data_IF_400460475260
#
_entry.id   IF_400460475260
#
_cell.length_a   1.000
_cell.length_b   1.000
_cell.length_c   1.000
_cell.angle_alpha   90.00
_cell.angle_beta   90.00
_cell.angle_gamma   90.00
#
_symmetry.space_group_name_H-M   'P 1'
#
loop_
_entity.id
_entity.type
_entity.pdbx_description
1 polymer ?
#
# COMPACT_ATOMS: atom_id res chain seq x y z
N UNK A 1 -48.72 -15.87 48.09
CA UNK A 1 -47.32 -15.07 48.20
C UNK A 1 -45.83 -15.68 46.98
N UNK A 2 -45.99 -16.21 46.09
CA UNK A 2 -45.22 -16.68 45.12
C UNK A 2 -45.34 -16.25 44.07
N UNK A 3 -45.36 -14.94 43.59
CA UNK A 3 -45.11 -14.48 41.90
C UNK A 3 -44.67 -13.15 41.92
N UNK A 4 -43.65 -13.15 42.32
CA UNK A 4 -42.71 -11.94 42.69
C UNK A 4 -40.88 -12.01 42.49
N UNK A 5 -40.46 -13.35 42.20
CA UNK A 5 -38.70 -13.37 41.89
C UNK A 5 -38.48 -13.74 40.28
N UNK A 6 -39.57 -13.72 39.24
CA UNK A 6 -38.60 -13.85 38.28
C UNK A 6 -38.48 -12.74 37.43
N UNK A 7 -38.36 -11.72 37.90
CA UNK A 7 -38.42 -10.66 36.63
C UNK A 7 -36.71 -9.45 36.84
N UNK A 8 -36.09 -9.91 37.61
CA UNK A 8 -35.15 -9.36 38.29
C UNK A 8 -33.72 -10.26 37.20
N UNK A 9 -33.66 -10.89 36.59
CA UNK A 9 -32.88 -11.49 36.23
C UNK A 9 -32.77 -11.53 34.37
N UNK A 10 -33.49 -10.48 33.54
CA UNK A 10 -33.25 -10.80 32.06
C UNK A 10 -32.63 -8.90 31.52
N UNK A 11 -32.37 -8.02 33.06
CA UNK A 11 -31.82 -7.02 32.50
C UNK A 11 -30.31 -6.87 32.78
N UNK A 12 -29.47 -8.23 32.91
CA UNK A 12 -28.23 -8.06 33.02
C UNK A 12 -26.69 -8.32 32.18
N UNK A 13 -27.88 -8.88 31.16
CA UNK A 13 -27.04 -9.28 30.00
C UNK A 13 -26.79 -8.48 28.90
N UNK A 14 -27.15 -6.92 28.71
CA UNK A 14 -27.34 -6.10 27.84
C UNK A 14 -26.60 -4.89 27.91
N UNK A 15 -25.29 -5.01 28.87
CA UNK A 15 -24.27 -4.07 29.08
C UNK A 15 -23.29 -4.55 29.20
N UNK A 16 -22.57 -5.70 28.42
CA UNK A 16 -21.51 -6.04 28.06
C UNK A 16 -21.08 -6.40 26.60
N UNK A 17 -21.65 -5.63 25.83
CA UNK A 17 -21.18 -5.25 24.44
C UNK A 17 -19.93 -3.92 24.52
N UNK A 18 -18.82 -4.27 25.63
CA UNK A 18 -17.62 -3.29 25.57
C UNK A 18 -16.79 -3.52 24.14
N UNK A 19 -16.98 -2.64 23.28
CA UNK A 19 -15.93 -2.45 22.11
C UNK A 19 -14.78 -3.16 22.31
N UNK A 20 -14.45 -4.23 22.46
CA UNK A 20 -13.14 -4.88 22.29
C UNK A 20 -12.57 -4.45 20.89
N UNK A 21 -12.14 -3.93 20.65
CA UNK A 21 -11.58 -3.24 19.32
C UNK A 21 -10.48 -4.33 19.70
N UNK A 22 -9.98 -5.11 19.00
CA UNK A 22 -8.43 -5.88 18.62
C UNK A 22 -7.30 -5.05 18.67
N UNK A 23 -6.15 -5.45 19.58
CA UNK A 23 -4.83 -4.62 19.39
C UNK A 23 -4.63 -4.24 18.04
N UNK A 24 -4.76 -5.16 17.00
CA UNK A 24 -4.37 -4.15 15.34
C UNK A 24 -5.95 -3.16 14.92
N UNK A 25 -6.87 -3.12 15.74
CA UNK A 25 -7.77 -2.54 15.28
C UNK A 25 -7.41 -1.03 15.67
N UNK A 26 -7.28 -1.27 17.20
CA UNK A 26 -6.42 0.09 17.61
C UNK A 26 -5.62 0.82 16.89
N UNK A 27 -4.27 -0.16 16.68
CA UNK A 27 -3.09 0.33 16.02
C UNK A 27 -3.61 1.01 14.79
N UNK A 28 -4.39 -0.05 13.57
CA UNK A 28 -5.17 0.29 12.22
C UNK A 28 -5.62 2.07 12.52
N UNK A 29 -5.73 2.80 13.78
CA UNK A 29 -6.62 4.19 13.50
C UNK A 29 -5.01 5.06 13.18
N UNK A 30 -4.08 4.96 13.64
CA UNK A 30 -2.97 5.86 12.93
C UNK A 30 -2.51 5.83 11.71
N UNK A 31 -3.22 4.89 10.78
CA UNK A 31 -2.92 4.70 9.39
C UNK A 31 -4.30 4.97 8.57
N UNK A 32 -4.85 6.00 8.61
CA UNK A 32 -5.95 6.54 8.09
C UNK A 32 -5.79 7.11 6.58
N UNK A 33 -5.11 8.27 6.48
CA UNK A 33 -4.61 8.41 5.13
C UNK A 33 -3.27 8.96 4.91
N UNK A 34 -2.33 8.05 4.33
CA UNK A 34 -1.11 7.48 3.99
C UNK A 34 -0.16 8.00 2.65
N UNK A 35 0.81 8.15 2.62
CA UNK A 35 1.65 8.42 1.51
C UNK A 35 2.47 7.65 1.08
N UNK A 36 2.87 6.86 0.48
CA UNK A 36 4.11 6.28 -0.39
C UNK A 36 5.08 7.21 -0.45
N UNK A 37 6.40 6.88 -0.15
CA UNK A 37 7.36 7.48 -0.56
C UNK A 37 8.35 6.45 -0.94
N UNK A 38 7.95 5.70 -2.74
CA UNK A 38 9.01 5.21 -3.47
C UNK A 38 10.30 6.28 -4.03
N UNK A 39 10.67 5.36 -4.61
CA UNK A 39 12.21 5.54 -5.48
C UNK A 39 13.46 6.25 -4.51
N UNK A 40 12.90 5.98 -3.10
CA UNK A 40 14.13 6.99 -2.23
C UNK A 40 15.13 5.49 -1.70
N UNK A 41 13.98 4.58 -0.60
CA UNK A 41 14.83 3.16 -0.53
C UNK A 41 14.86 2.06 -1.44
N UNK A 42 13.66 2.10 -2.31
CA UNK A 42 13.26 1.07 -3.38
C UNK A 42 13.46 1.95 -4.15
N UNK A 43 13.47 0.66 -5.73
CA UNK A 43 12.47 1.36 -7.19
C UNK A 43 13.59 2.84 -7.48
N UNK A 44 14.86 2.59 -7.25
CA UNK A 44 15.96 3.48 -7.71
C UNK A 44 16.23 3.63 -9.29
N UNK A 45 15.71 4.37 -10.16
CA UNK A 45 16.20 4.16 -11.26
C UNK A 45 17.39 4.90 -12.12
N UNK A 46 18.25 5.46 -11.03
CA UNK A 46 19.11 6.25 -11.29
C UNK A 46 20.41 5.09 -11.06
N UNK A 47 21.12 4.94 -12.76
CA UNK A 47 22.26 4.09 -13.12
C UNK A 47 23.16 4.11 -12.17
N UNK A 48 23.31 5.30 -11.28
CA UNK A 48 24.39 5.26 -9.83
C UNK A 48 23.71 4.18 -8.80
N UNK A 49 22.21 4.17 -8.44
CA UNK A 49 22.07 3.38 -7.79
C UNK A 49 21.86 4.52 -6.17
N UNK A 50 21.66 3.31 -5.30
CA UNK A 50 21.65 3.79 -3.93
C UNK A 50 23.03 4.50 -3.13
N UNK A 51 23.09 5.67 -3.96
CA UNK A 51 24.24 6.44 -3.48
C UNK A 51 23.91 7.03 -2.40
N UNK A 52 25.10 7.48 -1.58
CA UNK A 52 24.66 8.48 -0.09
C UNK A 52 23.73 9.46 -0.26
N UNK A 53 24.20 10.54 -1.67
CA UNK A 53 23.67 11.34 -2.15
C UNK A 53 22.62 11.25 -2.86
N UNK A 54 22.02 10.55 -2.98
CA UNK A 54 20.54 9.80 -3.29
C UNK A 54 19.73 9.74 -1.71
N UNK A 55 20.53 8.88 -1.16
CA UNK A 55 19.86 8.45 0.22
C UNK A 55 19.17 9.50 1.29
N UNK A 56 20.65 10.49 1.25
CA UNK A 56 19.96 11.68 1.89
C UNK A 56 19.57 12.69 0.93
N UNK A 57 19.27 13.01 -0.26
CA UNK A 57 18.90 13.84 -0.53
C UNK A 57 17.37 13.76 -1.83
N UNK A 58 17.23 12.20 -1.44
CA UNK A 58 15.77 12.32 -2.18
C UNK A 58 14.34 12.72 -1.96
N UNK A 59 14.31 12.77 -0.51
CA UNK A 59 13.26 13.33 -0.03
C UNK A 59 13.99 13.69 1.81
N UNK A 60 13.40 14.95 1.54
CA UNK A 60 14.18 16.17 2.83
C UNK A 60 13.31 16.46 3.82
N UNK A 61 13.77 16.80 4.93
CA UNK A 61 12.90 17.62 6.19
C UNK A 61 11.68 18.55 5.68
N UNK A 62 11.79 19.53 4.08
CA UNK A 62 10.93 20.29 4.31
C UNK A 62 9.81 19.38 3.38
N UNK A 63 10.25 18.20 2.45
CA UNK A 63 8.87 17.23 2.15
C UNK A 63 8.19 16.41 3.36
N UNK A 64 9.07 15.97 4.18
CA UNK A 64 8.09 15.78 5.21
C UNK A 64 7.20 16.15 5.91
N UNK A 65 7.71 17.46 5.77
CA UNK A 65 7.04 18.32 6.52
C UNK A 65 6.13 19.24 5.68
N UNK A 66 6.00 19.24 4.46
CA UNK A 66 4.79 19.51 3.56
C UNK A 66 4.18 18.17 3.57
N UNK A 67 4.40 17.37 3.59
CA UNK A 67 3.40 15.82 3.70
C UNK A 67 2.49 15.76 4.93
N UNK A 68 2.96 16.45 6.06
CA UNK A 68 2.51 16.63 7.35
C UNK A 68 1.27 17.78 7.48
N UNK A 69 1.63 18.73 6.53
CA UNK A 69 1.25 19.90 6.47
C UNK A 69 -0.28 19.41 5.46
N UNK A 70 0.01 18.65 4.46
CA UNK A 70 -1.53 18.62 3.82
C UNK A 70 -2.69 17.36 4.19
N UNK A 71 -2.39 16.99 5.51
CA UNK A 71 -2.77 16.18 6.54
C UNK A 71 -2.78 14.64 6.61
N UNK A 72 -1.52 14.28 5.83
CA UNK A 72 -1.47 12.82 6.18
C UNK A 72 -1.11 12.51 7.31
N UNK A 73 -1.24 11.48 7.64
CA UNK A 73 -0.69 10.53 9.16
C UNK A 73 0.16 9.64 9.33
N UNK A 74 0.75 9.06 7.86
CA UNK A 74 1.74 8.20 8.13
C UNK A 74 2.23 8.16 6.50
N UNK A 75 3.34 7.75 6.73
CA UNK A 75 4.01 7.74 5.26
C UNK A 75 4.38 5.71 5.23
N UNK A 76 4.37 5.31 4.20
CA UNK A 76 4.79 4.15 3.45
C UNK A 76 5.74 4.25 3.11
N UNK A 77 7.55 3.34 3.67
CA UNK A 77 8.38 3.95 3.37
C UNK A 77 8.86 2.34 2.40
N UNK A 78 9.29 2.59 1.27
CA UNK A 78 9.07 1.21 0.18
C UNK A 78 11.05 0.82 0.64
N UNK A 79 10.91 -0.07 0.74
CA UNK A 79 12.63 -0.41 0.98
C UNK A 79 12.96 -1.57 0.13
N UNK A 80 14.10 -1.51 -0.69
CA UNK A 80 14.66 -2.57 -1.38
C UNK A 80 15.47 -3.53 -0.01
N UNK A 81 15.38 -4.67 0.62
CA UNK A 81 16.34 -5.08 1.32
C UNK A 81 17.34 -5.77 0.48
N UNK A 82 17.67 -6.05 -0.63
CA UNK A 82 19.07 -5.87 -1.41
C UNK A 82 20.03 -5.71 -0.93
N UNK A 83 20.62 -3.90 -0.93
CA UNK A 83 21.19 -3.83 -0.35
C UNK A 83 21.97 -3.59 0.89
N UNK A 84 20.97 -4.43 1.98
CA UNK A 84 21.20 -4.60 3.32
C UNK A 84 21.40 -5.96 3.52
N UNK A 85 21.26 -6.65 2.66
CA UNK A 85 21.33 -8.32 3.03
C UNK A 85 22.28 -8.83 2.02
N UNK A 86 23.34 -9.38 3.05
CA UNK A 86 24.17 -10.30 2.66
C UNK A 86 24.43 -11.66 2.52
N UNK A 87 24.48 -12.26 1.43
CA UNK A 87 24.15 -13.90 1.34
C UNK A 87 24.56 -14.81 2.56
N UNK A 88 26.12 -14.65 3.31
CA UNK A 88 26.54 -15.17 4.48
C UNK A 88 26.68 -14.46 5.47
N UNK A 89 25.59 -13.26 6.04
CA UNK A 89 25.41 -12.91 7.09
C UNK A 89 23.87 -12.11 6.88
N UNK A 90 23.12 -13.11 6.42
CA UNK A 90 21.68 -12.30 6.45
C UNK A 90 21.20 -11.86 7.54
N UNK A 91 21.78 -12.21 8.96
CA UNK A 91 21.19 -12.10 10.04
C UNK A 91 22.08 -10.39 10.68
N UNK A 92 23.39 -9.56 9.66
CA UNK A 92 24.08 -8.31 9.89
C UNK A 92 23.44 -7.66 8.90
N UNK A 93 22.74 -6.49 9.51
CA UNK A 93 22.59 -5.25 8.46
C UNK A 93 23.95 -4.39 8.46
N UNK A 94 24.10 -4.37 7.44
CA UNK A 94 25.10 -3.35 7.20
C UNK A 94 24.98 -1.58 7.53
N UNK A 95 26.12 -1.28 8.50
CA UNK A 95 25.38 -0.32 9.46
C UNK A 95 25.45 1.26 8.95
N UNK A 96 26.49 1.12 7.43
CA UNK A 96 26.30 2.30 6.82
C UNK A 96 24.79 2.86 6.20
N UNK A 97 23.97 1.93 5.60
CA UNK A 97 22.78 1.99 4.74
C UNK A 97 21.84 2.19 5.93
N UNK A 98 22.10 1.14 6.58
CA UNK A 98 20.86 0.75 7.86
C UNK A 98 20.90 2.41 8.93
N UNK A 99 22.04 2.79 8.88
CA UNK A 99 22.23 4.62 9.83
C UNK A 99 21.07 5.60 8.93
N UNK A 100 21.27 5.30 6.97
CA UNK A 100 20.42 6.46 6.01
C UNK A 100 18.89 5.73 6.68
N UNK A 101 18.83 4.77 6.62
CA UNK A 101 17.38 3.84 7.35
C UNK A 101 16.43 4.52 8.31
N UNK A 102 18.03 4.72 9.50
CA UNK A 102 17.25 5.20 10.83
C UNK A 102 17.19 6.55 10.79
N UNK A 103 17.69 7.20 10.17
CA UNK A 103 17.67 8.95 9.53
C UNK A 103 16.02 9.56 9.07
N UNK A 104 15.82 8.55 8.03
CA UNK A 104 14.58 8.74 7.29
C UNK A 104 13.46 8.19 8.27
N UNK A 105 13.75 7.21 9.00
CA UNK A 105 13.09 7.12 10.09
C UNK A 105 12.13 7.76 10.72
N UNK A 106 13.58 8.26 11.57
CA UNK A 106 13.23 9.58 12.60
C UNK A 106 12.99 10.81 12.32
N UNK A 107 13.24 11.10 10.96
CA UNK A 107 12.53 12.31 10.22
C UNK A 107 11.19 12.42 10.05
N UNK A 108 10.73 10.99 9.92
CA UNK A 108 8.89 10.98 9.49
C UNK A 108 8.35 10.89 11.16
N UNK A 109 9.40 10.06 11.92
CA UNK A 109 8.74 10.14 13.36
C UNK A 109 9.15 11.65 13.96
N UNK A 110 9.63 12.50 13.70
CA UNK A 110 9.72 13.36 14.66
C UNK A 110 9.07 14.76 13.67
N UNK A 111 8.01 14.84 12.92
CA UNK A 111 7.40 14.92 12.40
C UNK A 111 5.61 14.82 12.62
N UNK A 112 5.72 14.18 13.33
CA UNK A 112 4.46 13.34 13.86
C UNK A 112 3.84 12.56 13.06
N UNK A 113 4.15 11.72 12.02
CA UNK A 113 3.56 10.76 11.32
C UNK A 113 4.31 9.39 11.67
N UNK A 114 3.28 8.26 11.64
CA UNK A 114 3.54 7.05 11.83
C UNK A 114 4.28 6.60 10.54
N UNK A 115 4.90 5.71 10.71
CA UNK A 115 5.86 4.96 9.43
C UNK A 115 5.51 3.25 9.36
N UNK A 116 5.42 2.84 7.97
CA UNK A 116 5.03 1.53 7.79
C UNK A 116 6.80 1.21 6.87
N UNK A 117 7.69 0.35 7.40
CA UNK A 117 8.49 -0.18 7.03
C UNK A 117 7.92 -1.14 5.70
N UNK A 118 7.81 -0.83 4.71
CA UNK A 118 7.68 -2.00 3.47
C UNK A 118 8.65 -2.54 2.93
N UNK A 119 8.56 -3.68 2.67
CA UNK A 119 9.47 -4.53 2.22
C UNK A 119 9.45 -4.76 0.76
N UNK A 120 9.94 -3.66 0.02
CA UNK A 120 10.13 -3.81 -1.78
C UNK A 120 10.73 -4.09 -2.54
N UNK A 121 11.24 -5.25 -2.76
CA UNK A 121 12.24 -6.26 -3.70
C UNK A 121 12.03 -5.96 -5.15
N UNK A 122 12.66 -5.95 -6.26
CA UNK A 122 12.30 -5.93 -7.33
C UNK A 122 11.86 -7.66 -7.79
N UNK A 123 11.13 -7.70 -8.60
CA UNK A 123 10.59 -9.04 -8.99
C UNK A 123 11.48 -9.98 -9.43
N UNK A 124 13.02 -10.00 -9.44
CA UNK A 124 13.98 -10.85 -9.19
C UNK A 124 14.12 -11.66 -8.11
N UNK A 125 14.36 -11.02 -6.72
CA UNK A 125 14.01 -11.45 -6.02
C UNK A 125 12.84 -11.92 -5.06
N UNK A 126 11.74 -11.84 -5.55
CA UNK A 126 10.31 -12.25 -5.58
C UNK A 126 10.53 -13.55 -6.20
N UNK A 127 10.81 -13.90 -7.01
CA UNK A 127 11.17 -14.69 -8.15
C UNK A 127 11.81 -16.18 -6.89
N UNK A 128 13.15 -15.48 -6.61
CA UNK A 128 13.51 -16.32 -5.65
C UNK A 128 13.12 -17.00 -4.43
N UNK A 129 12.65 -16.32 -3.76
CA UNK A 129 11.40 -16.52 -2.66
C UNK A 129 10.61 -17.70 -3.12
N UNK A 130 9.69 -17.43 -4.38
CA UNK A 130 8.54 -17.96 -4.98
C UNK A 130 9.60 -19.85 -4.93
N UNK A 131 10.83 -20.00 -5.46
CA UNK A 131 11.27 -21.30 -6.10
C UNK A 131 12.09 -21.77 -4.82
N UNK A 132 12.71 -21.06 -4.24
CA UNK A 132 13.87 -21.24 -3.32
C UNK A 132 13.83 -21.07 -1.37
N UNK A 133 13.42 -22.20 -1.02
CA UNK A 133 13.19 -22.21 0.43
C UNK A 133 14.30 -21.65 1.60
N UNK A 134 15.68 -21.88 1.05
CA UNK A 134 16.88 -21.35 1.45
C UNK A 134 17.32 -19.55 1.86
N UNK A 135 16.18 -18.83 0.35
CA UNK A 135 16.00 -17.14 0.08
C UNK A 135 14.98 -17.59 1.27
N UNK A 136 13.70 -17.95 1.24
CA UNK A 136 13.13 -17.84 2.41
C UNK A 136 13.89 -17.65 3.70
N UNK A 137 14.44 -18.63 4.07
CA UNK A 137 15.28 -18.71 5.69
C UNK A 137 15.86 -17.38 5.68
N UNK A 138 16.89 -17.08 4.43
CA UNK A 138 17.68 -15.82 4.49
C UNK A 138 16.70 -14.85 4.40
N UNK A 139 15.69 -14.61 4.19
CA UNK A 139 15.27 -13.06 4.13
C UNK A 139 13.71 -13.23 5.54
N UNK A 140 13.59 -14.35 6.02
CA UNK A 140 13.38 -14.35 7.35
C UNK A 140 14.29 -14.14 8.43
N UNK A 141 15.29 -14.34 8.82
CA UNK A 141 16.36 -14.45 9.22
C UNK A 141 16.99 -12.04 9.38
N UNK A 142 16.88 -11.88 7.54
CA UNK A 142 16.91 -10.83 7.87
C UNK A 142 15.65 -10.01 8.69
N UNK A 143 14.37 -10.02 7.93
CA UNK A 143 13.04 -9.53 9.11
C UNK A 143 13.55 -9.57 10.49
N UNK A 144 13.94 -10.64 11.18
CA UNK A 144 14.01 -10.91 12.59
C UNK A 144 15.45 -9.98 13.33
N UNK A 145 16.41 -9.53 12.29
CA UNK A 145 17.14 -8.52 12.60
C UNK A 145 16.38 -7.36 12.34
N UNK A 146 16.15 -6.98 11.22
CA UNK A 146 15.73 -5.50 11.31
C UNK A 146 14.27 -5.00 12.31
N UNK A 147 13.41 -6.20 12.53
CA UNK A 147 12.35 -6.03 13.39
C UNK A 147 13.11 -5.79 14.96
N UNK A 148 14.00 -6.81 15.02
CA UNK A 148 14.95 -6.62 16.29
C UNK A 148 15.45 -5.16 16.37
N UNK A 149 16.18 -4.80 15.23
CA UNK A 149 16.68 -3.34 15.35
C UNK A 149 15.98 -2.09 15.72
N UNK A 150 14.38 -2.16 15.17
CA UNK A 150 13.34 -1.08 15.33
C UNK A 150 12.04 -1.39 16.58
N UNK A 151 12.60 -2.91 17.44
CA UNK A 151 11.90 -3.05 18.49
C UNK A 151 11.94 -1.99 19.57
N UNK A 152 12.69 -1.40 19.55
CA UNK A 152 12.54 -0.16 20.85
C UNK A 152 11.89 1.14 20.19
N UNK A 153 11.67 1.41 19.48
CA UNK A 153 10.72 2.19 18.85
C UNK A 153 9.48 2.29 19.26
N UNK A 154 8.70 3.24 18.64
CA UNK A 154 7.00 3.16 19.79
C UNK A 154 6.30 3.00 18.55
N UNK A 155 5.77 1.30 19.37
CA UNK A 155 4.89 0.38 18.59
C UNK A 155 3.48 0.73 17.93
N UNK A 156 3.56 1.96 18.30
CA UNK A 156 2.07 2.72 17.76
C UNK A 156 2.58 3.09 16.34
N UNK A 157 4.13 4.04 16.00
CA UNK A 157 3.94 4.28 15.38
C UNK A 157 4.91 3.98 14.09
N UNK A 158 5.38 2.12 14.55
CA UNK A 158 6.28 1.61 13.47
C UNK A 158 5.78 0.71 13.39
N UNK A 159 5.23 0.36 12.26
CA UNK A 159 4.69 -0.84 11.25
C UNK A 159 5.73 -2.00 10.06
N UNK A 160 5.24 -2.98 10.50
CA UNK A 160 6.33 -3.98 9.59
C UNK A 160 5.49 -4.74 8.40
N UNK A 161 5.55 -4.37 7.17
CA UNK A 161 5.07 -4.93 5.98
C UNK A 161 5.61 -5.77 5.59
N UNK A 162 5.20 -6.80 5.66
CA UNK A 162 5.84 -8.29 5.08
C UNK A 162 6.80 -8.45 3.75
N UNK A 163 6.04 -7.99 2.65
CA UNK A 163 6.66 -8.06 1.58
C UNK A 163 5.15 -7.46 0.18
N UNK A 164 6.00 -6.00 -0.33
CA UNK A 164 4.89 -5.50 -1.54
C UNK A 164 4.79 -6.71 -2.17
N UNK A 165 3.78 -6.48 -2.80
CA UNK A 165 3.15 -7.82 -4.15
C UNK A 165 3.72 -8.63 -3.88
N UNK A 166 3.36 -9.59 -3.26
CA UNK A 166 4.09 -10.75 -3.62
C UNK A 166 3.42 -11.62 -4.88
N UNK A 167 4.48 -12.23 -5.95
CA UNK A 167 4.46 -12.46 -6.94
C UNK A 167 4.11 -13.88 -6.87
N UNK A 168 3.62 -14.49 -6.11
CA UNK A 168 3.38 -15.67 -6.06
C UNK A 168 1.60 -16.06 -6.64
N UNK A 169 1.75 -17.17 -7.65
CA UNK A 169 0.93 -17.67 -8.42
C UNK A 169 0.22 -18.60 -7.42
N UNK A 170 0.76 -19.97 -6.62
CA UNK A 170 0.55 -20.14 -5.79
C UNK A 170 0.29 -19.58 -4.21
N UNK A 171 -1.13 -19.45 -3.76
CA UNK A 171 -1.51 -18.93 -2.52
C UNK A 171 -1.19 -19.69 -1.47
N UNK A 172 -1.08 -20.75 -1.66
CA UNK A 172 -0.86 -21.64 -0.44
C UNK A 172 0.31 -21.51 -0.06
N UNK A 173 1.71 -21.54 -0.78
CA UNK A 173 3.06 -21.18 -0.98
C UNK A 173 3.51 -19.97 -0.56
N UNK A 174 2.33 -18.76 -0.75
CA UNK A 174 2.67 -17.85 0.01
C UNK A 174 1.82 -17.63 1.26
N UNK A 175 0.61 -18.22 1.64
CA UNK A 175 0.28 -18.48 2.86
C UNK A 175 1.39 -19.20 3.94
N UNK A 176 2.43 -19.71 3.00
CA UNK A 176 3.09 -20.49 4.34
C UNK A 176 4.62 -19.62 4.34
N UNK A 177 4.93 -19.11 3.33
CA UNK A 177 6.25 -18.27 3.42
C UNK A 177 5.23 -16.97 4.34
N UNK A 178 4.71 -16.49 4.27
CA UNK A 178 4.08 -15.22 4.84
C UNK A 178 4.15 -15.56 6.43
N UNK A 179 3.34 -16.76 6.43
CA UNK A 179 3.45 -17.22 8.17
C UNK A 179 4.91 -17.50 8.29
N UNK A 180 6.07 -17.67 8.03
CA UNK A 180 7.38 -17.74 8.66
C UNK A 180 7.88 -16.47 8.62
N UNK A 181 7.82 -15.58 7.84
CA UNK A 181 8.35 -14.10 7.72
C UNK A 181 7.52 -13.22 8.80
N UNK A 182 6.04 -13.49 9.01
CA UNK A 182 5.33 -13.16 10.10
C UNK A 182 5.65 -13.16 11.67
N UNK A 183 6.32 -14.59 11.72
CA UNK A 183 6.84 -15.19 12.95
C UNK A 183 7.99 -14.73 13.42
N UNK A 184 9.28 -14.68 11.86
CA UNK A 184 10.34 -14.04 12.25
C UNK A 184 10.41 -12.36 12.73
N UNK A 185 9.25 -11.76 12.14
CA UNK A 185 8.75 -10.36 12.38
C UNK A 185 8.56 -9.80 13.50
N UNK A 186 7.63 -11.66 14.30
CA UNK A 186 7.26 -11.21 15.87
C UNK A 186 8.55 -11.87 16.92
N UNK A 187 9.10 -12.21 16.67
CA UNK A 187 10.40 -12.91 17.37
C UNK A 187 11.31 -11.80 17.47
N UNK A 188 11.53 -11.07 16.44
CA UNK A 188 12.19 -9.75 16.55
C UNK A 188 11.83 -8.54 17.42
N UNK A 189 10.32 -8.49 16.93
CA UNK A 189 9.52 -7.50 17.36
C UNK A 189 8.42 -7.78 18.36
N UNK A 190 8.52 -7.98 19.26
CA UNK A 190 7.13 -8.34 19.95
C UNK A 190 5.82 -8.06 20.30
N UNK A 191 6.15 -6.60 19.81
CA UNK A 191 5.00 -5.76 20.09
C UNK A 191 4.20 -4.96 19.02
N UNK A 192 5.10 -5.05 17.96
CA UNK A 192 4.96 -4.33 16.72
C UNK A 192 3.81 -4.70 15.65
N UNK A 193 3.15 -3.65 15.22
CA UNK A 193 2.02 -4.23 14.24
C UNK A 193 2.60 -4.79 12.92
N UNK A 194 2.16 -6.10 12.35
CA UNK A 194 3.06 -6.19 10.84
C UNK A 194 1.32 -6.57 9.97
N UNK A 195 1.65 -5.95 8.71
CA UNK A 195 0.95 -5.69 8.03
C UNK A 195 1.24 -7.40 6.72
N UNK A 196 0.30 -7.78 6.50
CA UNK A 196 0.28 -9.06 5.59
C UNK A 196 -0.75 -8.92 4.29
N UNK A 197 -0.43 -9.35 3.23
CA UNK A 197 -1.76 -9.14 2.05
C UNK A 197 -1.85 -10.84 1.75
N UNK A 198 -2.56 -10.75 0.96
CA UNK A 198 -3.07 -11.91 -0.42
C UNK A 198 -1.79 -11.78 -1.48
N UNK A 199 -1.63 -13.13 -2.11
CA UNK A 199 -0.58 -13.17 -3.14
C UNK A 199 -1.07 -12.22 -4.39
N UNK A 200 -0.06 -12.87 -5.21
CA UNK A 200 -0.41 -12.38 -6.67
C UNK A 200 -0.73 -10.77 -6.83
N UNK A 201 0.39 -10.09 -6.52
CA UNK A 201 0.33 -8.11 -6.20
C UNK A 201 -0.97 -7.80 -5.59
N UNK A 202 -0.57 -8.29 -4.00
CA UNK A 202 -1.87 -8.02 -3.28
C UNK A 202 -2.74 -7.99 -3.85
N UNK A 203 -3.75 -8.32 -5.01
CA UNK A 203 -4.70 -8.01 -5.37
C UNK A 203 -6.00 -8.44 -4.37
N UNK A 204 -7.76 -7.94 -4.25
CA UNK A 204 -8.30 -7.94 -3.70
C UNK A 204 -8.88 -9.91 -3.69
N UNK A 205 -8.77 -10.46 -4.92
CA UNK A 205 -9.32 -11.54 -4.59
C UNK A 205 -8.10 -12.47 -4.51
N UNK A 206 -7.05 -12.67 -4.37
CA UNK A 206 -6.53 -13.40 -3.26
C UNK A 206 -6.18 -13.22 -1.84
N UNK A 207 -6.67 -11.88 -1.55
CA UNK A 207 -7.06 -11.30 0.02
C UNK A 207 -8.31 -12.32 0.34
N UNK A 208 -9.85 -12.24 -0.69
CA UNK A 208 -10.33 -13.15 -0.38
C UNK A 208 -10.15 -14.51 -0.06
N UNK A 209 -9.53 -14.62 -0.57
CA UNK A 209 -9.00 -16.28 -0.50
C UNK A 209 -7.64 -16.54 1.06
N UNK A 210 -7.37 -15.52 1.45
CA UNK A 210 -6.89 -15.66 2.73
C UNK A 210 -7.08 -15.92 4.01
N UNK A 211 -6.76 -17.20 4.18
CA UNK A 211 -7.06 -17.79 5.79
C UNK A 211 -6.12 -16.77 6.82
N UNK A 212 -6.53 -15.81 7.69
CA UNK A 212 -5.74 -14.91 8.52
C UNK A 212 -4.71 -15.48 9.30
N UNK A 213 -3.38 -14.64 9.56
CA UNK A 213 -2.23 -15.30 10.20
C UNK A 213 -3.16 -15.61 11.83
N UNK A 214 -2.62 -16.67 12.41
CA UNK A 214 -2.86 -16.89 14.19
C UNK A 214 -2.54 -15.60 15.09
N UNK A 215 -1.46 -15.03 14.70
CA UNK A 215 -1.43 -13.96 15.35
C UNK A 215 -2.02 -12.26 15.35
N UNK A 216 -2.93 -11.88 15.99
CA UNK A 216 -3.77 -11.36 16.64
C UNK A 216 -3.53 -9.99 15.97
N UNK A 217 -2.27 -9.31 16.28
CA UNK A 217 -1.38 -8.16 15.88
C UNK A 217 -1.04 -7.90 14.82
N UNK A 218 -1.80 -8.40 13.16
CA UNK A 218 -2.02 -8.19 12.32
C UNK A 218 -3.03 -7.28 11.37
N UNK A 219 -2.65 -6.76 10.77
CA UNK A 219 -3.44 -5.92 9.57
C UNK A 219 -3.16 -6.65 8.16
N UNK A 220 -4.60 -5.93 7.60
CA UNK A 220 -4.04 -6.93 6.24
C UNK A 220 -4.15 -5.54 5.33
N UNK A 221 -4.22 -5.74 4.25
CA UNK A 221 -3.69 -4.96 2.98
C UNK A 221 -4.02 -5.30 1.82
N UNK A 222 -4.24 -4.51 0.84
CA UNK A 222 -5.00 -4.63 -0.70
C UNK A 222 -4.40 -3.88 -1.72
N UNK A 223 -3.41 -3.72 -2.52
CA UNK A 223 -3.55 -2.51 -3.43
C UNK A 223 -5.02 -2.80 -4.37
N UNK A 224 -5.23 -1.26 -4.67
CA UNK A 224 -6.58 -0.92 -5.73
C UNK A 224 -6.19 -0.01 -6.61
N UNK A 225 -5.86 -0.52 -8.31
CA UNK A 225 -5.43 0.05 -9.34
C UNK A 225 -7.45 -0.54 -10.15
N UNK A 226 -7.41 -0.63 -10.21
CA UNK A 226 -8.93 -1.35 -10.93
C UNK A 226 -9.71 -0.11 -11.63
N UNK A 227 -9.96 -0.30 -12.60
CA UNK A 227 -9.27 -0.86 -13.78
C UNK A 227 -8.16 -0.34 -14.78
N UNK A 228 -6.82 -1.50 -14.52
CA UNK A 228 -5.63 -1.09 -15.22
C UNK A 228 -5.89 -0.27 -16.21
N UNK A 229 -6.21 -0.71 -17.49
CA UNK A 229 -6.16 0.14 -18.79
C UNK A 229 -7.19 1.43 -18.53
N UNK A 230 -7.85 2.33 -17.65
CA UNK A 230 -7.63 3.16 -17.10
C UNK A 230 -6.22 3.70 -15.95
N UNK A 231 -6.40 3.21 -15.32
CA UNK A 231 -5.16 3.73 -14.03
C UNK A 231 -3.68 3.83 -14.62
N UNK A 232 -3.09 2.82 -15.59
CA UNK A 232 -1.92 2.61 -15.91
C UNK A 232 -2.23 3.05 -17.57
N UNK A 233 -3.29 3.73 -18.17
CA UNK A 233 -3.33 4.65 -19.21
C UNK A 233 -1.57 5.17 -20.01
N UNK A 234 -1.22 4.74 -21.10
CA UNK A 234 0.05 5.47 -21.39
C UNK A 234 1.23 4.87 -21.16
N UNK A 235 0.96 4.37 -19.71
CA UNK A 235 2.41 3.61 -19.34
C UNK A 235 3.12 2.48 -20.26
N UNK A 236 4.96 2.72 -20.01
CA UNK A 236 5.87 2.04 -20.66
C UNK A 236 6.43 0.60 -20.34
N UNK A 237 5.98 0.55 -18.63
CA UNK A 237 6.08 -0.72 -17.73
C UNK A 237 5.10 -1.25 -18.06
N UNK A 238 5.19 -2.82 -17.31
CA UNK A 238 4.19 -3.65 -16.67
C UNK A 238 3.13 -4.02 -18.33
N UNK A 239 2.55 -4.07 -18.34
CA UNK A 239 2.01 -4.75 -19.78
C UNK A 239 1.65 -3.83 -20.71
N UNK A 240 2.31 -4.76 -21.84
CA UNK A 240 2.53 -3.78 -22.87
C UNK A 240 1.19 -3.11 -24.04
N UNK A 241 0.22 -3.55 -23.65
CA UNK A 241 -0.87 -2.68 -24.27
C UNK A 241 -1.26 -1.71 -23.24
N UNK A 242 -0.93 -1.17 -22.50
CA UNK A 242 -0.86 0.09 -21.30
C UNK A 242 -0.58 1.43 -22.45
N UNK A 243 0.33 1.37 -22.74
CA UNK A 243 0.99 2.08 -23.35
C UNK A 243 0.05 2.93 -24.93
N UNK A 244 -0.41 1.85 -25.48
CA UNK A 244 -1.32 1.87 -26.35
C UNK A 244 -2.97 3.04 -25.81
N UNK A 245 -3.26 2.15 -24.66
CA UNK A 245 -4.06 3.01 -23.82
C UNK A 245 -4.20 3.94 -23.43
N UNK A 246 -4.35 5.18 -24.26
CA UNK A 246 -4.26 6.25 -23.71
C UNK A 246 -5.61 7.69 -23.64
N UNK A 247 -6.22 8.95 -23.23
CA UNK A 247 -7.33 9.33 -22.93
C UNK A 247 -8.26 8.95 -23.05
N UNK A 248 -8.61 7.52 -22.63
CA UNK A 248 -9.83 7.21 -22.07
C UNK A 248 -10.44 7.76 -20.31
N UNK A 249 -11.47 8.22 -20.62
CA UNK A 249 -12.70 8.93 -19.31
C UNK A 249 -12.85 8.15 -18.48
N UNK A 250 -13.18 9.08 -16.93
CA UNK A 250 -13.71 8.21 -15.93
C UNK A 250 -14.46 9.18 -15.60
N UNK A 251 -15.59 9.03 -15.44
CA UNK A 251 -16.20 7.84 -15.48
C UNK A 251 -16.05 6.85 -16.62
N UNK A 252 -16.18 5.80 -17.32
CA UNK A 252 -16.12 5.17 -18.24
C UNK A 252 -17.40 5.49 -19.40
N UNK A 253 -17.09 5.92 -20.71
CA UNK A 253 -18.02 6.22 -21.33
C UNK A 253 -17.92 5.41 -22.64
N UNK A 254 -18.83 4.69 -23.04
CA UNK A 254 -19.03 4.22 -24.56
C UNK A 254 -18.75 4.69 -25.59
N UNK A 255 -18.46 6.22 -25.93
CA UNK A 255 -18.37 6.94 -26.94
C UNK A 255 -16.46 7.06 -26.84
N UNK A 256 -16.58 7.56 -25.91
CA UNK A 256 -14.76 7.83 -25.63
C UNK A 256 -13.94 6.80 -25.97
N UNK A 257 -14.77 5.10 -25.10
CA UNK A 257 -13.86 4.11 -25.26
C UNK A 257 -14.02 3.46 -26.97
N UNK A 258 -15.00 3.84 -27.57
CA UNK A 258 -15.20 3.54 -29.25
C UNK A 258 -14.18 4.29 -29.46
N UNK A 259 -14.13 5.75 -29.71
CA UNK A 259 -12.81 5.96 -30.35
C UNK A 259 -11.48 6.15 -29.77
N UNK A 260 -10.67 5.57 -28.42
CA UNK A 260 -9.89 5.22 -28.58
C UNK A 260 -9.54 3.80 -28.73
N UNK A 261 -10.88 2.71 -28.97
CA UNK A 261 -10.71 1.42 -29.40
C UNK A 261 -10.18 1.69 -31.17
N UNK A 262 -11.12 2.59 -31.86
CA UNK A 262 -10.45 2.68 -33.37
C UNK A 262 -8.99 3.04 -33.64
N UNK A 263 -8.72 3.46 -32.53
CA UNK A 263 -7.08 4.37 -32.71
C UNK A 263 -5.53 2.71 -32.40
N UNK A 264 -6.42 1.70 -31.50
CA UNK A 264 -5.44 0.61 -30.88
C UNK A 264 -4.97 0.07 -31.95
N UNK A 265 -3.35 -0.71 -31.57
CA UNK A 265 -3.35 -0.99 -33.13
C UNK A 265 -3.35 -2.71 -33.54
N UNK A 266 -3.98 -3.06 -32.54
CA UNK A 266 -4.69 -4.41 -32.52
C UNK A 266 -6.21 -5.05 -32.14
N UNK A 267 -6.86 -5.82 -32.63
CA UNK A 267 -7.78 -6.27 -31.79
C UNK A 267 -8.31 -6.34 -30.77
N UNK A 268 -7.44 -7.53 -29.98
CA UNK A 268 -7.06 -7.60 -28.65
C UNK A 268 -7.33 -6.61 -27.63
N UNK A 269 -6.02 -5.32 -28.35
CA UNK A 269 -6.30 -4.00 -27.52
C UNK A 269 -7.58 -3.00 -27.46
N UNK A 270 -8.16 -3.32 -28.91
CA UNK A 270 -9.47 -2.81 -28.97
C UNK A 270 -10.43 -3.26 -28.05
N UNK A 271 -10.27 -4.82 -27.89
CA UNK A 271 -11.67 -5.05 -27.04
C UNK A 271 -11.50 -5.25 -25.79
N UNK A 272 -9.98 -4.48 -25.21
CA UNK A 272 -9.71 -4.55 -23.65
C UNK A 272 -10.57 -2.89 -23.70
N UNK A 273 -9.71 -1.94 -24.56
CA UNK A 273 -10.73 -0.53 -24.33
C UNK A 273 -12.17 -0.64 -23.94
N UNK A 274 -12.76 -1.46 -25.08
CA UNK A 274 -14.37 -1.25 -25.10
C UNK A 274 -14.83 -2.25 -23.94
N UNK A 275 -14.22 -2.83 -23.30
CA UNK A 275 -14.42 -3.88 -22.09
C UNK A 275 -14.65 -2.99 -21.15
N UNK A 276 -13.67 -2.12 -20.83
CA UNK A 276 -13.24 -1.54 -20.19
C UNK A 276 -14.84 -0.22 -20.14
N UNK A 277 -15.64 -0.14 -20.87
CA UNK A 277 -16.75 0.84 -20.84
C UNK A 277 -17.82 -0.21 -20.94
N UNK A 278 -18.17 -1.08 -21.16
CA UNK A 278 -19.14 -1.81 -20.83
C UNK A 278 -19.27 -2.50 -19.26
N UNK A 279 -17.81 -3.05 -19.11
CA UNK A 279 -17.97 -2.82 -17.47
C UNK A 279 -18.22 -1.98 -16.59
N UNK A 280 -18.52 -0.60 -17.24
CA UNK A 280 -19.28 0.41 -16.63
C UNK A 280 -18.73 0.59 -14.82
N UNK A 281 -16.80 0.97 -15.64
CA UNK A 281 -16.28 1.87 -14.60
C UNK A 281 -16.81 3.10 -14.24
N UNK A 282 -17.92 3.12 -12.92
CA UNK A 282 -17.56 4.27 -12.00
C UNK A 282 -17.67 4.05 -10.45
N UNK A 283 -18.09 4.95 -10.13
CA UNK A 283 -18.25 5.17 -8.33
C UNK A 283 -18.43 3.53 -8.19
N UNK A 284 -19.77 3.81 -8.60
CA UNK A 284 -20.49 2.13 -7.95
C UNK A 284 -19.68 0.86 -7.98
N UNK A 285 -19.23 0.49 -9.51
CA UNK A 285 -18.21 -0.49 -9.71
C UNK A 285 -16.89 -0.18 -8.45
N UNK A 286 -16.56 0.66 -8.39
CA UNK A 286 -15.34 1.06 -7.15
C UNK A 286 -16.22 0.27 -6.00
N UNK A 287 -17.00 0.73 -5.39
CA UNK A 287 -17.36 0.70 -4.26
C UNK A 287 -17.52 -1.17 -4.39
N UNK A 288 -18.44 -1.93 -5.27
CA UNK A 288 -18.72 -3.08 -5.36
C UNK A 288 -17.34 -4.24 -5.28
N UNK A 289 -16.35 -3.61 -5.61
CA UNK A 289 -14.84 -4.40 -5.65
C UNK A 289 -14.14 -4.07 -4.55
N UNK A 290 -14.28 -2.75 -4.06
CA UNK A 290 -13.80 -2.79 -2.21
C UNK A 290 -14.39 -3.11 -1.30
N UNK A 291 -15.99 -3.60 -1.73
CA UNK A 291 -16.84 -3.53 -0.80
C UNK A 291 -16.21 -4.99 -0.26
N UNK A 292 -15.93 -6.22 -1.33
CA UNK A 292 -15.85 -7.40 -1.11
C UNK A 292 -14.48 -7.61 -0.28
N UNK A 293 -13.35 -6.88 -0.31
CA UNK A 293 -12.36 -7.09 0.90
C UNK A 293 -13.19 -6.32 2.33
N UNK A 294 -14.10 -5.42 2.14
CA UNK A 294 -14.82 -4.69 3.38
C UNK A 294 -15.43 -6.08 4.50
N UNK A 295 -15.89 -6.58 3.18
CA UNK A 295 -16.86 -7.98 3.95
C UNK A 295 -15.42 -9.10 3.98
N UNK A 296 -15.33 -9.04 3.28
CA UNK A 296 -13.50 -10.06 3.71
C UNK A 296 -13.22 -9.91 5.28
N UNK A 297 -12.73 -8.53 5.44
CA UNK A 297 -12.35 -8.01 7.08
C UNK A 297 -13.32 -7.92 7.95
N UNK A 298 -14.37 -7.85 7.34
CA UNK A 298 -15.33 -7.94 9.01
C UNK A 298 -15.99 -9.50 9.34
N UNK A 299 -15.50 -10.25 8.17
CA UNK A 299 -15.83 -11.76 8.34
C UNK A 299 -15.26 -12.21 9.26
N UNK A 300 -13.91 -12.16 9.11
CA UNK A 300 -12.85 -12.83 10.17
C UNK A 300 -12.44 -11.17 11.30
N UNK A 301 -13.01 -10.57 11.54
CA UNK A 301 -12.69 -9.05 12.67
C UNK A 301 -11.31 -8.63 12.51
N UNK A 302 -11.07 -8.83 10.98
CA UNK A 302 -9.56 -8.14 11.38
C UNK A 302 -9.39 -6.66 10.76
N UNK A 303 -8.03 -5.83 10.98
CA UNK A 303 -8.49 -4.57 10.38
C UNK A 303 -7.73 -4.62 8.74
N UNK A 304 -7.97 -3.47 8.04
CA UNK A 304 -7.95 -3.51 7.02
C UNK A 304 -7.10 -2.26 6.09
N UNK A 305 -6.96 -2.13 5.28
CA UNK A 305 -5.78 -0.87 4.66
C UNK A 305 -5.82 -1.13 3.50
N UNK A 306 -5.60 -0.26 2.25
CA UNK A 306 -5.49 -0.40 0.89
C UNK A 306 -3.66 0.66 0.67
N UNK A 307 -2.60 -0.31 0.67
CA UNK A 307 -1.51 0.48 0.95
C UNK A 307 -1.07 1.36 -0.28
N UNK A 308 -1.82 0.76 -1.55
CA UNK A 308 -1.46 1.57 -3.06
C UNK A 308 -3.22 1.75 -3.90
N UNK A 309 -3.05 2.97 -4.20
CA UNK A 309 -3.61 3.21 -5.04
C UNK A 309 -3.62 4.70 -5.83
N UNK A 310 -3.94 4.32 -7.12
CA UNK A 310 -3.51 6.06 -7.88
C UNK A 310 -3.53 5.95 -9.17
N UNK A 311 -3.59 7.12 -10.00
CA UNK A 311 -3.53 6.85 -11.85
C UNK A 311 -2.54 7.40 -12.22
N UNK A 312 -1.69 6.88 -13.11
CA UNK A 312 -0.36 7.64 -13.92
C UNK A 312 -0.72 8.65 -14.63
N UNK A 313 -0.04 9.56 -14.64
CA UNK A 313 -0.76 10.87 -14.51
C UNK A 313 -0.33 11.98 -16.10
N UNK A 314 0.69 10.73 -16.96
CA UNK A 314 1.26 11.58 -17.95
C UNK A 314 -0.20 11.28 -19.33
N UNK A 315 -1.05 10.26 -19.23
CA UNK A 315 -1.69 10.55 -19.92
C UNK A 315 -3.47 10.33 -20.01
N UNK A 316 -4.13 10.55 -18.39
CA UNK A 316 -4.93 10.54 -17.70
C UNK A 316 -5.81 12.00 -17.75
N UNK A 317 -6.77 12.67 -18.33
CA UNK A 317 -7.08 13.99 -17.88
C UNK A 317 -6.95 14.46 -16.03
N UNK A 318 -6.59 15.15 -15.84
CA UNK A 318 -6.72 15.30 -14.65
C UNK A 318 -7.13 15.68 -13.79
N UNK A 319 -9.05 15.96 -14.11
CA UNK A 319 -10.47 15.60 -13.72
C UNK A 319 -10.51 14.51 -13.29
N UNK A 320 -10.68 13.75 -14.43
CA UNK A 320 -10.88 12.27 -14.73
C UNK A 320 -9.87 11.35 -14.12
N UNK A 321 -8.62 11.57 -13.60
CA UNK A 321 -7.92 11.39 -12.85
C UNK A 321 -8.23 11.38 -11.27
N UNK A 322 -8.50 12.92 -10.66
CA UNK A 322 -8.83 13.12 -9.62
C UNK A 322 -10.66 12.66 -9.61
N UNK A 323 -11.13 12.41 -10.12
CA UNK A 323 -12.43 11.72 -9.50
C UNK A 323 -11.97 10.36 -9.43
N UNK A 324 -11.83 9.61 -10.53
CA UNK A 324 -10.82 8.10 -9.82
C UNK A 324 -10.25 8.31 -8.56
N UNK A 325 -9.89 8.60 -8.38
CA UNK A 325 -8.77 9.08 -6.68
C UNK A 325 -9.80 9.53 -5.30
N UNK A 326 -11.05 10.35 -5.83
CA UNK A 326 -11.89 10.79 -4.84
C UNK A 326 -12.94 9.26 -4.85
N UNK A 327 -13.14 8.47 -5.99
CA UNK A 327 -14.57 7.54 -5.46
C UNK A 327 -13.49 6.69 -5.04
N UNK A 328 -12.87 6.34 -5.01
CA UNK A 328 -11.54 5.20 -3.94
C UNK A 328 -11.42 5.62 -2.68
N UNK A 329 -11.02 6.81 -2.49
CA UNK A 329 -10.57 7.29 -1.56
C UNK A 329 -12.36 6.97 -0.82
N UNK A 330 -13.34 8.15 -1.10
CA UNK A 330 -14.09 7.84 -0.76
C UNK A 330 -15.13 6.52 0.03
N UNK A 331 -14.95 5.82 -1.01
CA UNK A 331 -15.62 4.64 -0.87
C UNK A 331 -14.21 3.65 0.25
N UNK A 332 -13.16 3.57 0.17
CA UNK A 332 -12.20 3.33 1.65
C UNK A 332 -12.44 4.00 2.76
N UNK A 333 -12.86 5.39 2.90
CA UNK A 333 -13.34 6.06 4.29
C UNK A 333 -14.72 5.56 4.67
N UNK A 334 -15.68 5.28 3.69
CA UNK A 334 -16.86 4.61 3.91
C UNK A 334 -17.06 3.25 5.06
N UNK A 335 -15.79 2.42 4.24
CA UNK A 335 -15.39 1.17 4.92
C UNK A 335 -14.81 1.25 6.08
N UNK A 336 -13.87 2.36 6.48
CA UNK A 336 -13.50 2.41 7.41
C UNK A 336 -12.09 1.80 7.24
N UNK A 337 -11.46 1.94 5.92
CA UNK A 337 -10.43 1.37 5.25
C UNK A 337 -8.72 2.49 5.30
N UNK A 338 -8.06 2.17 6.02
CA UNK A 338 -7.11 3.34 5.93
C UNK A 338 -6.49 2.89 4.27
N UNK A 339 -6.05 3.91 4.34
CA UNK A 339 -5.11 3.97 2.61
C UNK A 339 -4.15 4.53 2.69
N UNK A 340 -3.17 4.40 1.61
CA UNK A 340 -1.81 5.16 1.20
C UNK A 340 -2.05 5.20 -0.34
N UNK A 341 -2.45 6.63 -1.05
CA UNK A 341 -1.79 6.91 -2.37
C UNK A 341 -0.75 6.55 -2.96
N UNK A 342 -0.58 6.34 -4.09
CA UNK A 342 0.77 6.25 -4.36
C UNK A 342 0.77 7.36 -5.56
N UNK A 343 1.81 7.90 -5.46
CA UNK A 343 2.98 7.94 -4.46
C UNK A 343 2.97 10.12 -4.09
N UNK A 344 3.75 10.12 -3.42
CA UNK A 344 4.52 11.22 -3.03
C UNK A 344 5.14 12.10 -4.23
N UNK A 345 5.78 11.00 -5.08
CA UNK A 345 6.28 11.82 -6.31
C UNK A 345 7.37 12.82 -6.20
N UNK A 346 8.47 12.77 -5.02
CA UNK A 346 9.36 13.72 -4.88
C UNK A 346 10.48 13.64 -6.32
N UNK A 347 10.62 15.42 -6.89
CA UNK A 347 11.53 15.57 -8.11
C UNK A 347 10.71 14.62 -9.40
N UNK A 348 9.60 13.96 -9.51
CA UNK A 348 8.47 13.91 -10.46
C UNK A 348 8.12 14.46 -11.32
N UNK A 349 8.89 14.92 -12.11
CA UNK A 349 8.31 16.20 -13.80
C UNK A 349 7.07 15.95 -14.02
N UNK A 350 6.21 15.22 -13.20
CA UNK A 350 4.47 15.47 -13.72
C UNK A 350 4.28 14.28 -14.83
N UNK A 351 5.34 13.15 -14.23
CA UNK A 351 4.85 12.33 -15.48
C UNK A 351 4.35 10.46 -14.52
N UNK A 352 4.62 10.74 -13.44
CA UNK A 352 4.15 9.98 -12.43
C UNK A 352 2.57 9.68 -12.10
N UNK A 353 2.88 9.37 -10.69
CA UNK A 353 1.48 8.98 -9.76
C UNK A 353 1.26 10.19 -9.00
N UNK A 354 2.32 10.82 -8.94
CA UNK A 354 2.79 11.93 -7.73
C UNK A 354 1.61 12.69 -7.24
N UNK A 355 1.71 12.91 -6.19
CA UNK A 355 0.95 14.33 -5.38
C UNK A 355 1.22 15.55 -5.77
N UNK A 356 2.72 15.75 -5.65
CA UNK A 356 3.56 17.32 -5.48
C UNK A 356 3.87 17.11 -7.24
N UNK A 357 3.90 18.56 -7.70
CA UNK A 357 5.14 18.56 -8.48
C UNK A 357 6.62 19.15 -8.15
N UNK A 358 7.33 17.77 -8.12
CA UNK A 358 8.49 18.38 -7.69
C UNK A 358 9.25 18.40 -9.56
N UNK A 359 9.82 19.58 -9.56
CA UNK A 359 10.67 19.97 -10.31
C UNK A 359 12.45 19.18 -10.15
N UNK A 360 13.04 19.09 -10.39
CA UNK A 360 14.43 18.40 -10.52
C UNK A 360 15.36 19.19 -9.49
N UNK A 361 15.40 20.51 -9.43
CA UNK A 361 15.89 21.20 -8.82
C UNK A 361 14.89 22.46 -7.99
N UNK A 362 14.87 22.83 -6.81
CA UNK A 362 14.28 23.37 -6.23
C UNK A 362 12.24 22.46 -4.94
N UNK A 363 11.84 23.26 -4.89
CA UNK A 363 10.96 22.63 -3.68
C UNK A 363 9.59 21.35 -4.57
N UNK A 364 9.45 20.85 -4.28
CA UNK A 364 7.77 20.14 -4.40
C UNK A 364 6.82 20.72 -3.89
N UNK A 365 5.65 20.85 -4.48
CA UNK A 365 4.79 21.84 -4.72
C UNK A 365 3.09 20.89 -4.58
N UNK A 366 2.60 20.99 -3.48
CA UNK A 366 1.34 20.09 -3.80
C UNK A 366 0.45 20.31 -5.26
N UNK A 367 0.12 18.82 -5.63
CA UNK A 367 -0.74 19.22 -6.93
C UNK A 367 -2.13 19.41 -6.33
N UNK A 368 -2.81 20.34 -6.40
CA UNK A 368 -4.01 21.09 -6.02
C UNK A 368 -5.24 20.30 -6.07
N UNK A 369 -5.44 19.57 -7.66
CA UNK A 369 -5.92 18.65 -7.90
C UNK A 369 -6.55 17.37 -7.31
N UNK A 370 -5.29 17.18 -7.12
CA UNK A 370 -4.63 15.51 -6.71
C UNK A 370 -5.06 15.77 -4.63
N UNK A 371 -4.55 16.39 -4.39
CA UNK A 371 -4.86 17.30 -2.78
C UNK A 371 -6.45 16.82 -2.26
N UNK A 372 -6.93 17.50 -3.46
CA UNK A 372 -8.31 17.91 -2.99
C UNK A 372 -9.54 17.13 -3.37
N UNK A 373 -8.94 15.90 -4.15
CA UNK A 373 -9.46 14.64 -4.56
C UNK A 373 -9.51 13.74 -3.32
N UNK A 374 -7.88 13.85 -2.56
CA UNK A 374 -8.06 12.83 -1.60
C UNK A 374 -8.36 13.73 0.02
N UNK A 375 -9.22 14.58 -0.31
CA UNK A 375 -10.07 15.03 0.42
C UNK A 375 -9.25 15.85 2.03
N UNK A 376 -8.02 16.01 1.64
CA UNK A 376 -7.05 16.96 1.66
C UNK A 376 -6.41 18.26 2.10
N UNK A 377 -6.10 18.93 2.71
CA UNK A 377 -6.28 20.52 2.74
C UNK A 377 -4.37 20.89 1.95
N UNK A 378 -4.53 21.91 1.81
CA UNK A 378 -3.39 22.53 2.08
C UNK A 378 -3.38 24.30 2.37
#
# INVERSE_FOLDING_TARGET
>A
MRKLILLCLLLSVSALAQNNSSFAQQRARHLRRGINLSEWFAQVYDPKGYTKEHLVGWVTADDVALIKSMGFDHVRLSINPAPMMHHNEADRIPGDYLGYLDGAVKMVLDHGLAVILDMHPDSDFKAKLVQRDDEVEQFSDFWRALAHHYSTYDPEMVYFEILNEPEFRDRYRWAGVQAKLAAAIRDGAPKHTIIAAGANWSDIDDLLELTPLSDLNVIYNFHFYDPHTFTHQGATWGENYWHFETKLAYPAEMHNAEQVASEQPDRLNRLRVLRYALDHWDANRIAVEIGQAAEWAKHWNVPLTCNEFGVYRRDSDPQDRARWIHDVRATLEHDGIGWNMWDYGARDDGGGFGVVNGPKEGPNTPDEVTVQALGLKH
#
